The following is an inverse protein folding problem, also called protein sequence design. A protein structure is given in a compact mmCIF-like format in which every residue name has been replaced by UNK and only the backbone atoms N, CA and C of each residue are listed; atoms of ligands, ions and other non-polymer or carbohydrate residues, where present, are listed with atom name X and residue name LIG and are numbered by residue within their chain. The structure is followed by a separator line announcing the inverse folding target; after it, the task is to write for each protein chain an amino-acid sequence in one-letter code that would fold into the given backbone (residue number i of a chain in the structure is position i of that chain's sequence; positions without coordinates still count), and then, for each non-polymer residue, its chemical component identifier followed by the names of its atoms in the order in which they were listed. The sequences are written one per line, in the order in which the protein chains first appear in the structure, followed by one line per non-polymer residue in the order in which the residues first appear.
data_IF_874345233609
#
_entry.id   IF_874345233609
#
_cell.length_a   1.000
_cell.length_b   1.000
_cell.length_c   1.000
_cell.angle_alpha   90.00
_cell.angle_beta   90.00
_cell.angle_gamma   90.00
#
_symmetry.space_group_name_H-M   'P 1'
#
loop_
_entity.id
_entity.type
_entity.pdbx_description
1 polymer ?
#
# COMPACT_ATOMS: atom_id res chain seq x y z
N UNK A 1 18.25 -24.48 -3.04
CA UNK A 1 18.02 -23.14 -3.09
C UNK A 1 16.24 -23.68 -3.36
N UNK A 2 15.38 -22.81 -2.79
CA UNK A 2 13.97 -23.42 -3.26
C UNK A 2 13.92 -22.10 -4.57
N UNK A 3 13.37 -22.35 -5.74
CA UNK A 3 13.08 -21.75 -6.83
C UNK A 3 11.75 -21.29 -6.93
N UNK A 4 11.18 -21.41 -5.82
CA UNK A 4 9.89 -20.88 -6.19
C UNK A 4 9.13 -19.40 -6.31
N UNK A 5 9.18 -18.78 -7.52
CA UNK A 5 8.66 -17.31 -7.72
C UNK A 5 7.14 -16.91 -7.95
N UNK A 6 6.40 -18.10 -7.12
CA UNK A 6 4.86 -17.19 -7.03
C UNK A 6 3.86 -17.97 -6.43
N UNK A 7 3.18 -17.25 -5.49
CA UNK A 7 2.34 -17.92 -4.07
C UNK A 7 1.12 -17.73 -4.59
N UNK A 8 0.08 -18.45 -4.90
CA UNK A 8 -1.30 -17.85 -5.19
C UNK A 8 -2.25 -18.84 -4.10
N UNK A 9 -2.57 -17.85 -2.63
CA UNK A 9 -3.47 -18.41 -1.72
C UNK A 9 -4.72 -17.94 -1.11
N UNK A 10 -4.98 -17.13 -2.55
CA UNK A 10 -6.31 -16.05 -2.02
C UNK A 10 -7.56 -16.93 -2.55
N UNK A 11 -8.71 -16.83 -1.40
CA UNK A 11 -10.14 -16.78 -1.90
C UNK A 11 -10.00 -18.24 -0.91
N UNK A 12 -9.59 -18.51 0.22
CA UNK A 12 -9.50 -19.83 1.21
C UNK A 12 -9.95 -19.45 2.52
N UNK A 13 -9.65 -20.47 3.32
CA UNK A 13 -10.18 -20.19 4.53
C UNK A 13 -8.69 -20.53 5.54
N UNK A 14 -7.90 -19.90 4.97
CA UNK A 14 -6.78 -20.09 5.47
C UNK A 14 -6.57 -19.11 6.94
N UNK A 15 -6.00 -19.77 7.97
CA UNK A 15 -5.86 -18.56 9.39
C UNK A 15 -4.51 -18.86 9.85
N UNK A 16 -4.22 -18.03 11.16
CA UNK A 16 -3.32 -18.10 11.70
C UNK A 16 -2.35 -16.90 11.01
N UNK A 17 -0.82 -17.14 11.31
CA UNK A 17 0.15 -16.05 10.62
C UNK A 17 0.42 -16.20 9.54
N UNK A 18 0.99 -15.75 8.47
CA UNK A 18 1.82 -15.60 7.70
C UNK A 18 2.94 -15.61 8.66
N UNK A 19 3.57 -16.91 8.02
CA UNK A 19 5.40 -17.51 8.63
C UNK A 19 5.97 -16.66 8.35
N UNK A 20 7.24 -16.05 9.08
CA UNK A 20 8.60 -15.64 8.86
C UNK A 20 9.41 -15.94 7.85
N UNK A 21 9.27 -17.26 7.71
CA UNK A 21 9.79 -18.20 6.92
C UNK A 21 9.54 -17.82 5.39
N UNK A 22 8.80 -17.26 5.06
CA UNK A 22 7.96 -16.83 3.79
C UNK A 22 9.42 -15.63 3.38
N UNK A 23 10.44 -15.02 4.25
CA UNK A 23 11.12 -14.45 3.72
C UNK A 23 12.69 -15.13 3.13
N UNK A 24 12.40 -16.09 3.24
CA UNK A 24 13.83 -17.03 2.82
C UNK A 24 13.46 -17.55 1.55
N UNK A 25 12.24 -17.12 0.48
CA UNK A 25 12.17 -17.41 -0.66
C UNK A 25 12.41 -16.51 -1.58
N UNK A 26 13.76 -16.24 -1.67
CA UNK A 26 14.39 -15.33 -2.48
C UNK A 26 14.51 -15.15 -3.24
N UNK A 27 13.98 -15.80 -4.43
CA UNK A 27 13.55 -16.43 -6.02
C UNK A 27 12.00 -15.45 -6.23
N UNK A 28 10.75 -14.99 -5.26
CA UNK A 28 9.60 -14.63 -5.42
C UNK A 28 9.07 -13.69 -5.59
N UNK A 29 8.66 -13.81 -6.86
CA UNK A 29 7.95 -12.34 -7.38
C UNK A 29 6.40 -12.04 -6.83
N UNK A 30 5.96 -13.13 -6.38
CA UNK A 30 4.43 -12.99 -6.50
C UNK A 30 3.73 -13.69 -5.25
N UNK A 31 3.49 -12.59 -4.28
CA UNK A 31 3.19 -13.56 -2.90
C UNK A 31 1.72 -12.57 -3.04
N UNK A 32 0.54 -13.75 -3.38
CA UNK A 32 -0.80 -13.35 -3.26
C UNK A 32 -1.41 -14.53 -2.46
N UNK A 33 -1.66 -13.73 -1.42
CA UNK A 33 -2.53 -13.89 -0.06
C UNK A 33 -4.18 -13.80 0.59
N UNK A 34 -4.45 -12.83 -0.62
CA UNK A 34 -5.80 -12.36 -0.44
C UNK A 34 -7.12 -13.05 -0.73
N UNK A 35 -8.32 -12.65 0.52
CA UNK A 35 -9.43 -13.20 0.79
C UNK A 35 -9.24 -14.14 1.77
N UNK A 36 -8.78 -14.44 2.79
CA UNK A 36 -8.34 -15.29 3.85
C UNK A 36 -8.45 -15.34 5.06
N UNK A 37 -8.03 -15.48 6.11
CA UNK A 37 -8.68 -15.33 7.83
C UNK A 37 -7.33 -15.44 8.01
N UNK A 38 -6.48 -14.63 7.80
CA UNK A 38 -5.12 -14.64 8.40
C UNK A 38 -4.85 -13.88 9.20
N UNK A 39 -4.38 -13.89 10.58
CA UNK A 39 -4.89 -13.01 11.59
C UNK A 39 -3.64 -12.76 12.83
N UNK A 40 -2.52 -12.81 12.28
CA UNK A 40 -1.56 -12.78 12.66
C UNK A 40 -1.10 -11.05 12.29
N UNK A 41 0.18 -10.36 13.07
CA UNK A 41 0.57 -9.65 12.43
C UNK A 41 1.52 -9.11 11.16
N UNK A 42 1.99 -8.65 9.96
CA UNK A 42 2.57 -8.68 9.23
C UNK A 42 4.14 -9.07 9.20
N UNK A 43 4.64 -9.75 8.70
CA UNK A 43 5.92 -10.18 9.06
C UNK A 43 7.05 -9.32 8.63
N UNK A 44 7.90 -8.61 8.91
CA UNK A 44 8.46 -7.71 8.48
C UNK A 44 9.91 -8.40 7.47
N UNK A 45 10.13 -9.86 7.89
CA UNK A 45 11.01 -10.74 6.95
C UNK A 45 10.70 -10.41 5.36
N UNK A 46 8.83 -10.13 5.22
CA UNK A 46 8.74 -9.75 3.78
C UNK A 46 9.88 -9.04 3.04
N UNK A 47 10.09 -8.16 4.09
CA UNK A 47 11.23 -7.04 3.28
C UNK A 47 12.05 -7.83 2.63
N UNK A 48 12.60 -8.87 3.20
CA UNK A 48 13.93 -9.83 2.45
C UNK A 48 13.59 -10.28 1.00
N UNK A 49 12.30 -10.44 0.36
CA UNK A 49 12.21 -10.71 -0.85
C UNK A 49 12.17 -9.71 -1.85
N UNK A 50 13.83 -9.89 -1.83
CA UNK A 50 13.99 -8.33 -2.99
C UNK A 50 14.14 -8.50 -4.58
N UNK A 51 13.22 -9.78 -5.15
CA UNK A 51 13.05 -9.75 -6.18
C UNK A 51 11.23 -9.67 -6.49
N UNK A 52 10.67 -9.26 -5.23
CA UNK A 52 9.04 -9.54 -5.14
C UNK A 52 8.61 -8.19 -6.12
N UNK A 53 7.19 -8.38 -7.07
CA UNK A 53 7.44 -7.16 -8.04
C UNK A 53 5.39 -7.10 -7.63
N UNK A 54 4.70 -8.60 -6.98
CA UNK A 54 3.31 -8.59 -6.53
C UNK A 54 3.43 -8.40 -5.09
N UNK A 55 2.32 -8.15 -4.14
CA UNK A 55 2.32 -8.38 -3.01
C UNK A 55 0.62 -7.72 -2.85
N UNK A 56 0.56 -9.09 -2.71
CA UNK A 56 -1.57 -8.87 -1.95
C UNK A 56 -1.95 -9.56 -1.03
N UNK A 57 -2.37 -8.83 0.34
CA UNK A 57 -2.63 -9.27 1.28
C UNK A 57 -3.77 -9.03 1.94
N UNK A 58 -4.61 -8.27 0.86
CA UNK A 58 -6.19 -7.58 1.09
C UNK A 58 -7.23 -8.58 1.34
N UNK A 59 -8.21 -7.90 1.78
CA UNK A 59 -9.29 -8.96 2.53
C UNK A 59 -8.39 -10.06 3.58
N UNK A 60 -8.04 -10.07 4.57
CA UNK A 60 -7.78 -10.54 5.61
C UNK A 60 -8.28 -10.04 6.96
N UNK A 61 -7.78 -10.60 8.37
CA UNK A 61 -8.45 -10.32 9.28
C UNK A 61 -7.38 -9.64 10.35
N UNK A 62 -6.18 -8.92 10.17
CA UNK A 62 -4.81 -8.90 10.76
C UNK A 62 -5.44 -8.33 11.73
N UNK A 63 -4.53 -9.03 13.02
CA UNK A 63 -4.82 -8.26 14.94
C UNK A 63 -4.47 -7.16 14.99
N UNK A 64 -5.21 -6.49 15.33
CA UNK A 64 -4.49 -4.97 15.80
C UNK A 64 -3.81 -5.40 16.90
N UNK A 65 -2.99 -4.24 17.29
CA UNK A 65 -2.26 -3.19 16.18
C UNK A 65 -1.25 -3.86 15.11
N UNK A 66 -1.30 -3.71 13.79
CA UNK A 66 -1.05 -4.27 13.15
C UNK A 66 -0.53 -2.73 12.08
N UNK A 67 0.54 -2.66 11.57
CA UNK A 67 1.23 -1.18 11.01
C UNK A 67 1.86 -1.92 9.67
N UNK A 68 2.31 -1.00 8.96
CA UNK A 68 2.75 -1.21 7.89
C UNK A 68 4.07 -1.91 8.24
N UNK A 69 5.42 -2.69 7.82
CA UNK A 69 6.65 -2.50 8.33
C UNK A 69 7.17 -1.97 7.36
N UNK A 70 7.77 -1.15 7.94
CA UNK A 70 9.09 -0.04 7.42
C UNK A 70 10.41 -1.01 6.44
N UNK A 71 10.34 -1.95 6.64
CA UNK A 71 10.58 -3.13 5.63
C UNK A 71 10.51 -3.29 4.74
N UNK A 72 9.49 -3.47 4.99
CA UNK A 72 8.60 -3.39 3.29
C UNK A 72 9.03 -2.16 1.93
N UNK A 73 9.57 -1.39 2.78
CA UNK A 73 10.26 -0.12 1.62
C UNK A 73 11.59 -0.03 1.39
N UNK A 74 12.23 -1.49 1.46
CA UNK A 74 13.32 -2.22 0.78
C UNK A 74 13.40 -2.71 -0.28
N UNK A 75 11.81 -3.70 -0.80
CA UNK A 75 11.08 -4.20 -1.71
C UNK A 75 11.32 -3.07 -3.19
N UNK A 76 12.72 -2.90 -3.61
CA UNK A 76 13.11 -2.13 -4.66
C UNK A 76 12.43 -2.27 -6.09
N UNK A 77 11.74 -3.59 -6.39
CA UNK A 77 11.04 -4.32 -7.22
C UNK A 77 9.59 -4.07 -7.75
N UNK A 78 9.03 -3.66 -6.42
CA UNK A 78 8.03 -3.89 -5.60
C UNK A 78 6.82 -2.98 -6.54
N UNK A 79 5.45 -3.38 -8.02
CA UNK A 79 5.36 -2.76 -8.50
C UNK A 79 3.51 -2.32 -7.94
N UNK A 80 3.10 -3.33 -7.44
CA UNK A 80 2.04 -3.35 -6.86
C UNK A 80 1.90 -3.91 -5.34
N UNK A 81 1.39 -3.18 -4.52
CA UNK A 81 0.95 -3.68 -2.91
C UNK A 81 -0.47 -3.09 -2.78
N UNK A 82 -1.25 -4.69 -2.46
CA UNK A 82 -2.38 -4.32 -2.06
C UNK A 82 -3.16 -4.51 -0.58
N UNK A 83 -2.72 -4.00 0.28
CA UNK A 83 -3.29 -4.47 1.61
C UNK A 83 -4.92 -3.66 2.18
N UNK A 84 -5.62 -3.66 1.43
CA UNK A 84 -6.99 -2.93 1.76
C UNK A 84 -8.11 -3.73 2.23
N UNK A 85 -8.59 -3.22 3.31
CA UNK A 85 -9.41 -4.27 4.32
C UNK A 85 -8.52 -5.26 5.29
N UNK A 86 -8.04 -4.80 6.03
CA UNK A 86 -7.22 -5.66 6.24
C UNK A 86 -6.74 -5.33 7.55
N UNK A 87 -7.68 -4.95 8.59
CA UNK A 87 -7.66 -3.89 9.94
C UNK A 87 -5.99 -3.36 9.51
N UNK A 88 -5.30 -2.86 8.63
CA UNK A 88 -4.47 -2.03 9.09
C UNK A 88 -4.13 -0.39 10.18
N UNK A 89 -3.57 -0.56 10.93
CA UNK A 89 -3.27 0.58 11.73
C UNK A 89 -1.92 1.44 11.55
N UNK A 90 -1.71 2.67 12.36
CA UNK A 90 -0.52 3.45 12.62
C UNK A 90 -1.01 4.25 11.15
N UNK A 91 0.53 4.96 11.04
CA UNK A 91 0.83 6.14 9.63
C UNK A 91 1.59 4.49 8.76
N UNK A 92 1.17 5.72 7.51
CA UNK A 92 1.82 5.56 6.41
C UNK A 92 3.69 5.99 6.69
N UNK A 93 4.13 4.70 6.43
CA UNK A 93 5.67 5.55 6.88
C UNK A 93 6.37 5.84 5.66
N UNK A 94 7.00 7.68 6.10
CA UNK A 94 7.36 8.25 4.82
C UNK A 94 7.99 8.09 3.93
N UNK A 95 9.41 6.43 4.37
CA UNK A 95 10.26 5.89 3.31
C UNK A 95 9.35 4.89 2.45
N UNK A 96 8.14 4.78 2.38
CA UNK A 96 7.16 4.42 1.50
C UNK A 96 7.19 5.20 -0.23
N UNK A 97 7.80 6.29 -0.02
CA UNK A 97 8.13 6.64 -1.14
C UNK A 97 9.22 6.72 -2.03
N UNK A 98 10.44 5.61 -0.95
CA UNK A 98 11.27 5.15 -1.80
C UNK A 98 11.38 3.70 -2.68
N UNK A 99 9.83 3.33 -2.56
CA UNK A 99 9.39 2.39 -3.70
C UNK A 99 8.78 2.78 -5.05
N UNK A 100 10.16 3.27 -5.63
CA UNK A 100 10.45 3.91 -7.00
C UNK A 100 10.21 3.23 -8.38
N UNK A 101 9.31 1.43 -7.83
CA UNK A 101 8.60 1.25 -8.93
C UNK A 101 7.28 0.99 -9.09
N UNK A 102 6.58 1.57 -7.65
CA UNK A 102 5.45 1.44 -7.56
C UNK A 102 4.27 1.99 -8.63
N UNK A 103 3.56 0.84 -8.92
CA UNK A 103 2.47 1.36 -10.12
C UNK A 103 1.33 1.39 -9.99
N UNK A 104 1.00 0.89 -8.62
CA UNK A 104 -0.59 0.48 -8.11
C UNK A 104 -0.08 0.38 -6.25
N UNK A 105 -0.84 1.60 -5.13
CA UNK A 105 -0.87 1.46 -3.77
C UNK A 105 -2.18 1.27 -3.36
N UNK A 106 -2.67 0.45 -3.04
CA UNK A 106 -3.82 0.44 -2.29
C UNK A 106 -4.04 0.03 -0.87
N UNK A 107 -4.04 1.12 0.17
CA UNK A 107 -4.50 0.83 1.66
C UNK A 107 -5.87 1.37 2.19
N UNK A 108 -6.65 1.36 1.38
CA UNK A 108 -8.11 1.78 1.48
C UNK A 108 -8.99 0.55 2.63
N UNK A 109 -9.95 1.25 3.45
CA UNK A 109 -10.77 0.44 4.36
C UNK A 109 -9.86 -0.50 5.40
N UNK A 110 -8.88 0.82 6.05
CA UNK A 110 -8.19 0.62 6.80
C UNK A 110 -8.60 1.37 8.17
N UNK A 111 -7.68 1.29 9.13
CA UNK A 111 -7.05 2.54 10.15
C UNK A 111 -6.34 2.99 10.24
N UNK A 112 -5.86 3.46 9.18
CA UNK A 112 -4.44 4.18 8.99
C UNK A 112 -4.64 5.50 9.19
N UNK A 113 -3.80 6.43 10.43
CA UNK A 113 -3.63 8.16 10.42
C UNK A 113 -2.35 8.18 10.59
N UNK A 114 -2.47 9.75 10.86
CA UNK A 114 -1.16 10.58 10.75
C UNK A 114 -2.00 11.37 9.27
N UNK A 115 0.09 12.10 8.55
CA UNK A 115 -0.14 12.48 7.43
C UNK A 115 -0.23 11.49 6.09
N UNK A 116 -0.12 12.23 4.95
CA UNK A 116 -0.19 11.56 3.78
C UNK A 116 1.25 11.66 3.42
N UNK A 117 2.49 10.54 3.26
CA UNK A 117 3.16 10.98 2.83
C UNK A 117 4.11 11.67 1.37
N UNK A 118 4.84 12.66 1.39
CA UNK A 118 4.80 13.54 0.07
C UNK A 118 5.57 12.79 -0.85
N UNK A 119 6.25 11.94 -0.75
CA UNK A 119 6.79 10.57 -1.63
C UNK A 119 5.95 10.03 -2.40
N UNK A 120 4.27 9.83 -1.70
CA UNK A 120 3.85 9.45 -2.61
C UNK A 120 3.55 10.18 -4.00
N UNK A 121 3.20 11.38 -3.83
CA UNK A 121 2.95 12.25 -4.92
C UNK A 121 4.18 12.70 -5.65
N UNK A 122 5.19 12.15 -5.62
CA UNK A 122 6.49 12.38 -6.10
C UNK A 122 6.77 10.89 -7.43
N UNK A 123 5.99 10.18 -7.18
CA UNK A 123 6.66 9.10 -7.47
C UNK A 123 6.04 8.85 -9.47
N UNK A 124 6.88 8.93 -10.41
CA UNK A 124 6.82 8.55 -11.36
C UNK A 124 6.09 7.33 -12.42
N UNK A 125 6.35 6.27 -11.23
CA UNK A 125 5.36 5.47 -12.26
C UNK A 125 3.97 4.98 -11.57
N UNK A 126 3.30 6.09 -10.81
CA UNK A 126 2.67 5.13 -10.07
C UNK A 126 1.21 6.02 -10.93
N UNK A 127 0.07 5.08 -10.62
CA UNK A 127 -0.78 5.25 -11.88
C UNK A 127 -2.31 5.05 -10.80
N UNK A 128 -1.94 4.36 -9.70
CA UNK A 128 -3.20 4.02 -9.05
C UNK A 128 -2.69 4.22 -7.46
N UNK A 129 -3.57 5.50 -6.82
CA UNK A 129 -3.06 5.62 -5.45
C UNK A 129 -4.50 5.61 -4.70
N UNK A 130 -4.79 4.33 -4.03
CA UNK A 130 -6.01 4.65 -3.62
C UNK A 130 -5.74 3.98 -1.51
N UNK A 131 -6.32 5.19 -1.42
CA UNK A 131 -6.46 5.22 0.48
C UNK A 131 -7.62 5.49 0.97
N UNK A 132 -8.61 5.86 0.13
CA UNK A 132 -10.11 6.01 1.19
C UNK A 132 -10.49 4.91 1.96
N UNK A 133 -11.50 5.19 3.36
CA UNK A 133 -11.84 5.25 3.83
C UNK A 133 -10.61 4.57 5.18
N UNK A 134 -10.33 5.39 5.33
CA UNK A 134 -9.19 5.76 6.61
C UNK A 134 -9.26 6.87 7.33
N UNK A 135 -8.78 7.23 8.47
CA UNK A 135 -9.03 8.06 9.38
C UNK A 135 -7.14 8.75 9.08
N UNK A 136 -6.82 8.91 8.09
CA UNK A 136 -5.64 10.11 7.42
C UNK A 136 -6.27 11.66 7.45
N UNK A 137 -5.10 12.41 8.21
CA UNK A 137 -5.54 13.62 8.74
C UNK A 137 -4.19 14.60 8.07
N UNK A 138 -4.68 16.08 7.95
CA UNK A 138 -3.72 17.36 7.36
C UNK A 138 -3.98 17.55 6.07
N UNK A 139 -3.18 18.46 5.71
CA UNK A 139 -3.42 18.82 3.61
C UNK A 139 -2.58 17.46 3.37
N UNK A 140 -3.37 17.57 2.08
CA UNK A 140 -2.88 16.76 1.04
C UNK A 140 -1.38 17.16 0.46
N UNK A 141 -0.34 17.11 0.17
CA UNK A 141 0.95 17.44 -0.30
C UNK A 141 0.77 18.33 -1.19
N UNK A 142 1.08 19.52 -1.10
CA UNK A 142 0.88 20.53 -2.28
C UNK A 142 1.92 20.71 -3.54
N UNK A 143 3.24 20.24 -3.77
CA UNK A 143 3.95 19.77 -4.38
C UNK A 143 3.58 18.07 -4.79
N UNK A 144 2.93 18.51 -5.96
CA UNK A 144 2.53 16.76 -6.91
C UNK A 144 3.47 16.97 -8.36
N UNK A 145 4.27 16.02 -8.83
CA UNK A 145 5.30 15.39 -9.61
C UNK A 145 5.09 13.85 -9.74
N UNK A 146 3.62 13.58 -10.18
CA UNK A 146 3.45 12.01 -10.51
C UNK A 146 2.64 12.07 -11.66
N UNK A 147 3.42 12.10 -12.88
CA UNK A 147 3.22 11.98 -14.43
C UNK A 147 1.94 11.08 -14.60
N UNK A 148 2.57 10.08 -13.86
CA UNK A 148 1.25 8.78 -14.07
C UNK A 148 0.56 8.27 -13.62
N UNK A 149 0.22 9.32 -12.57
CA UNK A 149 -1.33 8.93 -11.53
C UNK A 149 -2.66 9.16 -12.84
N UNK A 150 -3.39 7.98 -12.43
CA UNK A 150 -4.17 8.37 -13.47
C UNK A 150 -5.60 8.01 -12.53
N UNK A 151 -5.81 7.35 -11.14
CA UNK A 151 -6.78 7.71 -10.15
C UNK A 151 -5.89 7.71 -9.10
N UNK A 152 -6.49 8.54 -8.35
CA UNK A 152 -6.38 9.21 -6.61
C UNK A 152 -7.93 9.19 -5.80
N UNK A 153 -8.00 8.37 -5.29
CA UNK A 153 -8.47 8.00 -4.17
C UNK A 153 -8.62 8.56 -2.65
N UNK A 154 -8.69 9.27 -2.12
CA UNK A 154 -8.74 9.96 -1.07
C UNK A 154 -9.84 10.28 0.12
N UNK A 155 -10.91 10.03 -0.45
CA UNK A 155 -12.04 9.70 -0.12
C UNK A 155 -12.45 9.07 1.50
N UNK A 156 -13.59 9.67 2.09
CA UNK A 156 -14.00 8.80 3.73
C UNK A 156 -12.50 9.02 4.02
N UNK A 157 -11.96 10.13 4.77
CA UNK A 157 -11.01 10.04 5.50
C UNK A 157 -10.86 11.38 6.46
N UNK A 158 -9.81 12.49 6.96
CA UNK A 158 -9.83 12.79 7.77
C UNK A 158 -9.25 14.62 7.25
N UNK A 159 -8.48 14.24 5.56
CA UNK A 159 -8.10 15.35 5.58
C UNK A 159 -8.56 16.91 5.59
N UNK A 160 -7.89 17.85 5.72
CA UNK A 160 -7.70 19.52 5.54
C UNK A 160 -7.39 20.23 4.74
N UNK A 161 -7.65 21.10 4.65
CA UNK A 161 -6.55 21.88 3.53
C UNK A 161 -7.39 22.44 2.58
N UNK A 162 -6.71 23.10 1.46
CA UNK A 162 -6.85 22.99 0.11
C UNK A 162 -6.31 22.19 -0.74
N UNK A 163 -7.36 21.64 -1.96
CA UNK A 163 -7.00 21.21 -3.32
C UNK A 163 -5.39 21.74 -3.77
N UNK A 164 -4.36 20.76 -3.75
CA UNK A 164 -3.25 21.36 -4.31
C UNK A 164 -2.94 21.91 -5.74
N UNK A 165 -2.69 23.43 -6.38
CA UNK A 165 -3.09 23.64 -7.69
C UNK A 165 -1.95 22.64 -8.73
N UNK A 166 -1.25 21.79 -8.22
CA UNK A 166 -0.26 21.30 -9.01
C UNK A 166 -0.95 19.85 -9.22
N UNK A 167 -2.24 19.74 -9.06
CA UNK A 167 -2.85 18.50 -9.40
C UNK A 167 -3.33 19.20 -10.90
N UNK A 168 -3.20 20.43 -11.30
CA UNK A 168 -3.35 20.74 -13.09
C UNK A 168 -2.40 20.10 -13.32
N UNK A 169 -1.30 19.71 -13.10
CA UNK A 169 0.19 19.00 -13.78
C UNK A 169 0.05 17.80 -13.85
N UNK A 170 -1.31 16.95 -13.36
CA UNK A 170 -1.59 15.47 -13.48
C UNK A 170 -2.32 15.13 -15.01
N UNK A 171 -1.79 15.46 -15.94
CA UNK A 171 -2.52 15.24 -17.22
C UNK A 171 -3.10 13.81 -17.66
N UNK A 172 -2.38 12.75 -16.86
CA UNK A 172 -2.96 11.24 -17.05
C UNK A 172 -4.52 10.84 -15.91
N UNK A 173 -4.36 11.97 -15.07
CA UNK A 173 -5.91 11.87 -14.09
C UNK A 173 -6.95 11.53 -14.90
N UNK A 174 -7.79 10.67 -14.37
CA UNK A 174 -8.69 10.58 -15.24
C UNK A 174 -9.66 10.08 -14.40
N UNK A 175 -9.32 9.60 -12.61
CA UNK A 175 -10.39 9.51 -11.45
C UNK A 175 -9.57 10.32 -10.64
N UNK A 176 -10.21 11.45 -10.16
CA UNK A 176 -10.43 12.03 -8.71
C UNK A 176 -11.45 11.83 -7.50
N UNK A 177 -11.14 11.58 -6.28
CA UNK A 177 -12.45 11.25 -5.41
C UNK A 177 -11.72 11.94 -3.99
N UNK A 178 -12.53 12.97 -3.86
CA UNK A 178 -12.17 13.55 -2.40
C UNK A 178 -13.43 13.66 -1.48
N UNK A 179 -13.87 13.02 -1.88
CA UNK A 179 -15.65 13.12 -0.74
C UNK A 179 -15.58 12.90 0.53
N UNK A 180 -16.38 13.12 1.42
CA UNK A 180 -16.26 13.00 3.16
C UNK A 180 -14.71 13.07 3.26
N UNK A 181 -14.57 14.53 3.20
CA UNK A 181 -13.34 14.96 3.72
C UNK A 181 -13.53 15.86 4.75
N UNK A 182 -13.02 17.20 5.67
CA UNK A 182 -13.08 18.06 6.00
C UNK A 182 -13.15 19.48 5.29
#
# INVERSE_FOLDING_TARGET
MAQLQSIYLGGNNFSGDIPPAIGKLQELKVLSMGGNHFNGSLPPEIGHLSNLEYLRLSNNNLLAPSTLPSNYTKLKKLTKLWIFNSNLTGEIPPSIGDLEAMEWLDLSQNDLHGKIPDGLFVFKNLSQLILFRNKLSGEIPQVVDAPSLEVLDLSENNLTGSIPEDFAKLTSLTGLALFSNQ
#
